data_IF_005862989193
#
_entry.id   IF_005862989193
#
_cell.length_a   1.000
_cell.length_b   1.000
_cell.length_c   1.000
_cell.angle_alpha   90.00
_cell.angle_beta   90.00
_cell.angle_gamma   90.00
#
_symmetry.space_group_name_H-M   'P 1'
#
loop_
_entity.id
_entity.type
_entity.pdbx_description
1 polymer ?
#
# COMPACT_ATOMS: atom_id res chain seq x y z
N UNK A 1 -3.43 81.92 -58.64
CA UNK A 1 -4.42 82.43 -58.29
C UNK A 1 -5.33 81.84 -56.49
N UNK A 2 -4.32 82.33 -55.47
CA UNK A 2 -5.09 82.50 -54.42
C UNK A 2 -5.58 80.89 -54.17
N UNK A 3 -5.81 80.31 -52.36
CA UNK A 3 -5.19 80.72 -51.46
C UNK A 3 -5.53 79.16 -50.49
N UNK A 4 -5.03 78.80 -49.60
CA UNK A 4 -5.02 78.85 -48.56
C UNK A 4 -6.39 78.09 -47.51
N UNK A 5 -6.04 77.62 -46.93
CA UNK A 5 -6.59 77.28 -45.04
C UNK A 5 -6.46 76.13 -44.96
N UNK A 6 -5.63 75.73 -44.23
CA UNK A 6 -5.24 75.71 -42.76
C UNK A 6 -6.42 74.77 -41.71
N UNK A 7 -6.48 73.76 -41.56
CA UNK A 7 -6.60 73.57 -39.65
C UNK A 7 -6.84 71.95 -39.69
N UNK A 8 -6.35 71.81 -38.73
CA UNK A 8 -5.72 71.64 -37.38
C UNK A 8 -6.97 70.07 -36.63
N UNK A 9 -6.13 69.30 -36.66
CA UNK A 9 -7.06 68.70 -35.17
C UNK A 9 -6.72 66.91 -34.97
N UNK A 10 -5.96 66.70 -33.93
CA UNK A 10 -6.74 66.06 -33.34
C UNK A 10 -5.67 64.26 -33.72
N UNK A 11 -4.52 64.09 -33.10
CA UNK A 11 -3.65 63.27 -32.64
C UNK A 11 -4.49 62.08 -31.73
N UNK A 12 -4.98 61.43 -31.81
CA UNK A 12 -5.61 60.50 -31.28
C UNK A 12 -4.90 58.79 -30.37
N UNK A 13 -4.06 59.24 -29.64
CA UNK A 13 -2.95 57.92 -29.05
C UNK A 13 -3.97 56.67 -28.54
N UNK A 14 -3.80 55.73 -29.30
CA UNK A 14 -4.07 54.74 -28.50
C UNK A 14 -3.22 54.14 -27.95
N UNK A 15 -3.47 54.11 -26.48
CA UNK A 15 -2.86 53.22 -26.09
C UNK A 15 -2.88 52.20 -25.48
N UNK A 16 -2.19 51.14 -26.03
CA UNK A 16 -2.06 49.38 -25.78
C UNK A 16 -1.92 49.14 -24.42
N UNK A 17 -3.33 48.73 -23.99
CA UNK A 17 -3.14 48.08 -22.49
C UNK A 17 -2.56 46.55 -22.88
N UNK A 18 -0.94 46.52 -22.99
CA UNK A 18 -0.96 45.13 -22.74
C UNK A 18 -0.98 44.15 -21.32
N UNK A 19 -2.12 43.84 -21.23
CA UNK A 19 -2.76 42.93 -20.09
C UNK A 19 -1.70 42.09 -20.29
N UNK A 20 -0.86 41.53 -19.20
CA UNK A 20 0.54 40.77 -18.60
C UNK A 20 -0.87 39.27 -17.79
N UNK A 21 -1.27 38.47 -18.71
CA UNK A 21 -2.46 37.34 -17.95
C UNK A 21 -0.89 36.52 -17.35
N UNK A 22 -0.98 36.61 -15.89
CA UNK A 22 -0.07 36.35 -15.57
C UNK A 22 -0.96 35.11 -15.00
N UNK A 23 -0.23 33.33 -15.86
CA UNK A 23 -0.64 32.24 -15.99
C UNK A 23 0.05 31.44 -13.89
N UNK A 24 -0.81 31.95 -12.91
CA UNK A 24 -0.37 31.32 -11.65
C UNK A 24 -1.12 29.26 -12.06
N UNK A 25 0.65 29.29 -12.18
CA UNK A 25 0.65 27.57 -12.25
C UNK A 25 0.38 27.37 -10.99
N UNK A 26 -0.48 27.13 -10.43
CA UNK A 26 -0.69 26.23 -8.95
C UNK A 26 -0.08 24.90 -9.27
N UNK A 27 1.14 25.04 -8.69
CA UNK A 27 2.09 23.48 -8.75
C UNK A 27 1.36 23.26 -7.64
N UNK A 28 0.17 22.06 -7.67
CA UNK A 28 -0.48 21.28 -6.37
C UNK A 28 0.92 20.48 -6.18
N UNK A 29 1.30 21.26 -5.11
CA UNK A 29 2.02 20.23 -4.06
C UNK A 29 0.86 19.02 -3.92
N UNK A 30 1.51 17.81 -3.88
CA UNK A 30 0.80 16.55 -3.20
C UNK A 30 1.11 16.61 -1.46
N UNK A 31 0.25 17.27 -1.09
CA UNK A 31 -0.25 17.00 0.14
C UNK A 31 0.60 16.01 1.13
N UNK A 32 1.71 16.22 1.91
CA UNK A 32 2.75 15.11 2.62
C UNK A 32 1.41 14.33 3.36
N UNK A 33 1.57 12.61 3.33
CA UNK A 33 0.34 12.26 3.61
C UNK A 33 0.69 12.48 5.62
N UNK A 34 -0.43 13.06 6.40
CA UNK A 34 -0.33 13.22 8.09
C UNK A 34 -0.68 12.56 8.61
N UNK A 35 -0.56 12.40 9.77
CA UNK A 35 -1.60 11.07 10.49
C UNK A 35 -2.40 12.07 10.96
N UNK A 36 -3.91 11.46 11.29
CA UNK A 36 -5.31 12.18 11.51
C UNK A 36 -4.98 13.07 13.11
N UNK A 37 -5.12 14.49 13.00
CA UNK A 37 -4.71 15.22 14.54
C UNK A 37 -5.46 14.45 15.31
N UNK A 38 -6.72 14.01 15.41
CA UNK A 38 -7.50 13.59 16.57
C UNK A 38 -7.38 11.85 16.94
N UNK A 39 -6.42 11.77 16.30
CA UNK A 39 -5.58 10.24 16.63
C UNK A 39 -4.71 10.64 18.24
N UNK A 40 -4.66 10.16 19.58
CA UNK A 40 -4.69 10.69 20.63
C UNK A 40 -2.86 9.84 20.49
N UNK A 41 -1.95 10.59 21.53
CA UNK A 41 -0.83 10.30 21.63
C UNK A 41 -0.41 9.04 22.77
N UNK A 42 0.18 8.30 22.51
CA UNK A 42 0.52 7.16 23.62
C UNK A 42 0.64 7.55 24.85
N UNK A 43 -0.32 6.96 25.81
CA UNK A 43 -0.08 7.30 27.00
C UNK A 43 0.58 5.69 27.85
N UNK A 44 1.91 6.24 28.36
CA UNK A 44 2.88 4.97 29.04
C UNK A 44 1.92 4.69 30.17
N UNK A 45 1.96 3.26 31.01
CA UNK A 45 1.64 2.77 32.08
C UNK A 45 2.78 2.04 32.21
N UNK A 46 2.34 1.67 33.96
CA UNK A 46 3.36 1.30 34.60
C UNK A 46 3.13 -0.44 34.22
N UNK A 47 4.21 -1.49 34.97
CA UNK A 47 4.18 -2.53 34.96
C UNK A 47 4.14 -3.65 33.65
N UNK A 48 4.77 -2.65 32.71
CA UNK A 48 4.99 -3.50 31.09
C UNK A 48 5.99 -4.24 30.85
N UNK A 49 6.26 -5.59 30.86
CA UNK A 49 7.15 -6.42 30.39
C UNK A 49 7.19 -7.54 29.98
N UNK A 50 8.02 -7.87 29.51
CA UNK A 50 8.48 -9.53 29.05
C UNK A 50 8.38 -9.71 27.82
N UNK A 51 7.74 -10.60 26.91
CA UNK A 51 8.41 -11.02 25.45
C UNK A 51 7.01 -10.96 24.59
N UNK A 52 7.17 -10.86 23.31
CA UNK A 52 6.22 -11.18 22.84
C UNK A 52 7.03 -11.25 21.00
N UNK A 53 6.50 -12.65 20.29
CA UNK A 53 6.95 -13.63 19.45
C UNK A 53 5.93 -12.86 18.27
N UNK A 54 6.18 -12.57 17.66
CA UNK A 54 5.88 -11.91 15.91
C UNK A 54 5.81 -12.58 14.81
N UNK A 55 5.16 -13.73 14.71
CA UNK A 55 5.21 -14.39 12.95
C UNK A 55 4.01 -13.95 12.08
N UNK A 56 4.48 -13.84 10.99
CA UNK A 56 3.63 -13.15 10.16
C UNK A 56 4.31 -12.83 8.48
N UNK A 57 3.57 -11.81 7.92
CA UNK A 57 3.59 -11.12 6.69
C UNK A 57 5.13 -10.08 6.59
N UNK A 58 6.15 -10.42 5.43
CA UNK A 58 6.96 -9.73 5.24
C UNK A 58 6.33 -7.91 5.04
N UNK A 59 5.44 -7.94 4.41
CA UNK A 59 4.68 -6.48 4.08
C UNK A 59 4.79 -5.91 4.92
N UNK A 60 4.27 -6.50 6.70
CA UNK A 60 4.56 -5.42 7.97
C UNK A 60 5.98 -5.62 8.49
N UNK A 61 7.06 -6.37 8.27
CA UNK A 61 8.26 -6.91 8.45
C UNK A 61 9.02 -5.49 8.99
N UNK A 62 8.83 -4.17 8.18
CA UNK A 62 9.83 -3.03 8.77
C UNK A 62 8.87 -2.53 9.50
N UNK A 63 7.26 -2.28 9.60
CA UNK A 63 6.40 -1.69 10.40
C UNK A 63 6.57 -2.06 11.59
N UNK A 64 6.81 -3.66 11.92
CA UNK A 64 6.74 -4.50 13.23
C UNK A 64 8.31 -4.21 13.89
N UNK A 65 9.29 -4.13 13.27
CA UNK A 65 10.37 -3.48 13.69
C UNK A 65 10.37 -1.99 13.90
N UNK A 66 10.45 -0.84 13.32
CA UNK A 66 10.17 0.23 13.62
C UNK A 66 9.15 0.87 15.08
N UNK A 67 7.83 0.21 14.77
CA UNK A 67 6.82 -0.38 15.60
C UNK A 67 7.61 -0.75 17.27
N UNK A 68 8.11 -1.88 17.14
CA UNK A 68 9.22 -2.57 18.27
C UNK A 68 10.08 -1.77 18.93
N UNK A 69 10.92 -1.17 17.95
CA UNK A 69 11.88 0.09 18.18
C UNK A 69 11.38 0.76 19.55
N UNK A 70 10.04 1.57 18.52
CA UNK A 70 9.68 2.55 19.56
C UNK A 70 8.91 2.46 20.71
N UNK A 71 8.73 1.20 20.85
CA UNK A 71 7.89 0.69 21.63
C UNK A 71 9.25 0.39 23.10
N UNK A 72 9.85 -0.08 22.54
CA UNK A 72 11.37 -0.19 23.38
C UNK A 72 11.54 1.37 24.13
N UNK A 73 11.99 1.85 23.46
CA UNK A 73 11.81 3.46 24.01
C UNK A 73 11.19 3.60 25.75
N UNK A 74 9.92 2.96 25.43
CA UNK A 74 8.79 3.11 26.60
C UNK A 74 9.35 2.05 27.54
N UNK A 75 9.48 0.85 26.72
CA UNK A 75 9.65 -0.06 27.33
C UNK A 75 10.84 -0.85 27.54
N UNK A 76 11.94 -0.52 28.20
CA UNK A 76 13.19 -1.10 27.92
C UNK A 76 13.32 -2.62 27.98
N UNK A 77 12.60 -2.97 28.85
CA UNK A 77 12.88 -4.67 29.93
C UNK A 77 11.72 -5.25 28.47
N UNK A 78 11.08 -4.74 27.42
CA UNK A 78 10.18 -5.42 26.82
C UNK A 78 10.78 -5.91 25.29
N UNK A 79 10.98 -7.83 25.40
CA UNK A 79 11.55 -7.88 23.99
C UNK A 79 10.33 -8.75 23.08
N UNK A 80 10.57 -8.04 21.51
CA UNK A 80 10.02 -8.50 20.30
C UNK A 80 10.49 -9.49 19.62
N UNK A 81 10.62 -10.62 19.19
CA UNK A 81 10.85 -11.09 18.34
C UNK A 81 9.88 -10.90 16.85
N UNK A 82 10.93 -10.68 15.86
CA UNK A 82 9.90 -10.47 14.34
C UNK A 82 10.38 -11.28 13.30
N UNK A 83 9.42 -11.99 12.78
CA UNK A 83 9.92 -12.71 11.71
C UNK A 83 8.89 -12.76 10.44
N UNK A 84 9.11 -12.04 9.46
CA UNK A 84 8.80 -11.69 8.56
C UNK A 84 8.52 -12.87 6.95
N UNK A 85 8.09 -13.83 7.39
CA UNK A 85 7.83 -15.20 6.13
C UNK A 85 6.89 -15.43 5.22
N UNK A 86 6.06 -14.37 5.48
CA UNK A 86 4.89 -14.37 4.91
C UNK A 86 3.70 -14.32 5.58
N UNK A 87 2.70 -14.10 5.26
CA UNK A 87 1.18 -14.24 5.85
C UNK A 87 0.70 -15.51 6.16
N UNK A 88 1.10 -16.64 5.46
CA UNK A 88 0.83 -17.88 5.75
C UNK A 88 1.30 -18.81 6.89
N UNK A 89 2.34 -18.03 7.46
CA UNK A 89 3.01 -18.51 8.52
C UNK A 89 2.15 -17.86 9.66
N UNK A 90 1.55 -16.69 9.71
CA UNK A 90 0.60 -16.65 11.30
C UNK A 90 -0.11 -17.60 11.91
N UNK A 91 -1.12 -17.78 10.67
CA UNK A 91 -2.34 -18.91 11.63
C UNK A 91 -1.39 -20.13 12.42
N UNK A 92 -0.74 -20.90 11.80
CA UNK A 92 -0.21 -22.12 12.55
C UNK A 92 1.23 -21.48 13.77
N UNK A 93 1.49 -20.54 13.67
CA UNK A 93 2.33 -19.71 14.72
C UNK A 93 1.29 -19.43 15.69
N UNK A 94 0.15 -18.75 15.36
CA UNK A 94 -0.87 -18.33 16.62
C UNK A 94 -1.49 -19.97 17.23
N UNK A 95 -2.16 -20.66 16.26
CA UNK A 95 -2.39 -22.07 16.73
C UNK A 95 -1.79 -22.77 17.83
N UNK A 96 -0.79 -22.55 17.15
CA UNK A 96 0.62 -23.14 18.04
C UNK A 96 0.96 -22.66 19.26
N UNK A 97 0.38 -21.10 19.21
CA UNK A 97 1.22 -20.37 20.86
C UNK A 97 2.29 -20.27 20.53
N UNK A 98 3.08 -20.55 19.27
CA UNK A 98 4.88 -20.26 19.20
C UNK A 98 5.01 -18.54 18.94
N UNK A 99 3.56 -17.91 18.77
CA UNK A 99 3.57 -16.23 18.41
C UNK A 99 2.22 -15.57 19.06
N UNK A 100 2.15 -14.79 19.72
CA UNK A 100 1.08 -13.79 20.05
C UNK A 100 0.67 -12.83 19.37
N UNK A 101 1.54 -12.72 18.05
CA UNK A 101 1.33 -11.29 17.11
C UNK A 101 1.51 -12.41 15.67
N UNK A 102 -0.01 -12.33 15.02
CA UNK A 102 0.26 -12.59 13.74
C UNK A 102 -0.10 -11.51 12.74
N UNK A 103 0.81 -11.00 12.05
CA UNK A 103 0.86 -10.01 11.39
C UNK A 103 0.10 -10.47 9.82
N UNK A 104 -0.44 -9.73 8.85
CA UNK A 104 -0.85 -10.54 7.84
C UNK A 104 -1.09 -9.42 6.73
N UNK A 105 -1.07 -9.37 5.66
CA UNK A 105 -1.51 -8.31 4.28
C UNK A 105 -2.28 -8.84 3.63
N UNK A 106 -3.44 -10.24 4.17
CA UNK A 106 -4.61 -10.45 3.69
C UNK A 106 -5.30 -10.19 4.80
N UNK A 107 -6.63 -10.74 4.83
CA UNK A 107 -7.63 -11.26 5.87
C UNK A 107 -7.16 -13.40 5.84
N UNK A 108 -7.47 -13.31 7.38
CA UNK A 108 -7.26 -14.73 7.55
C UNK A 108 -8.30 -15.51 6.71
N UNK A 109 -8.09 -16.65 5.84
CA UNK A 109 -9.15 -17.56 5.61
C UNK A 109 -9.64 -17.99 6.49
N UNK A 110 -10.88 -19.28 5.96
CA UNK A 110 -11.97 -19.16 7.01
C UNK A 110 -11.51 -20.91 7.19
N UNK A 111 -10.54 -21.61 6.96
CA UNK A 111 -9.82 -22.56 7.53
C UNK A 111 -8.59 -22.48 8.43
N UNK A 112 -8.19 -21.37 8.51
CA UNK A 112 -6.84 -20.86 9.11
C UNK A 112 -7.44 -20.32 10.05
N UNK A 113 -8.87 -19.71 10.32
CA UNK A 113 -10.06 -18.79 11.23
C UNK A 113 -10.38 -20.62 11.66
N UNK A 114 -10.96 -21.47 11.18
CA UNK A 114 -11.43 -22.57 11.54
C UNK A 114 -10.67 -23.28 12.67
N UNK A 115 -9.41 -23.59 12.21
CA UNK A 115 -8.49 -24.27 13.27
C UNK A 115 -7.93 -23.65 14.28
N UNK A 116 -8.17 -22.00 14.57
CA UNK A 116 -7.53 -21.33 15.88
C UNK A 116 -9.18 -21.91 16.57
N UNK A 117 -10.29 -21.80 16.01
CA UNK A 117 -11.15 -21.78 16.83
C UNK A 117 -11.35 -22.91 17.23
N UNK A 118 -11.09 -23.88 16.68
CA UNK A 118 -10.82 -25.31 17.04
C UNK A 118 -9.51 -25.81 18.05
N UNK A 119 -8.71 -25.18 18.12
CA UNK A 119 -7.97 -25.05 19.50
C UNK A 119 -8.16 -24.31 20.63
N UNK A 120 -8.73 -23.03 20.24
CA UNK A 120 -9.35 -22.44 21.84
C UNK A 120 -10.46 -22.12 22.38
N UNK A 121 -11.51 -22.55 20.86
CA UNK A 121 -13.27 -22.28 21.42
C UNK A 121 -13.12 -21.02 20.93
N UNK A 122 -12.89 -19.92 20.94
CA UNK A 122 -12.92 -18.75 20.47
C UNK A 122 -12.47 -18.17 18.94
N UNK A 123 -13.00 -17.17 18.56
CA UNK A 123 -12.78 -16.13 17.24
C UNK A 123 -11.40 -15.26 17.59
N UNK A 124 -10.18 -15.69 16.59
CA UNK A 124 -9.02 -14.58 16.44
C UNK A 124 -9.60 -13.62 16.29
N UNK A 125 -8.76 -12.50 16.79
CA UNK A 125 -9.43 -11.18 16.50
C UNK A 125 -7.77 -10.59 15.56
N UNK A 126 -8.92 -9.78 15.04
CA UNK A 126 -8.12 -9.40 13.35
C UNK A 126 -8.19 -7.58 13.93
N UNK A 127 -6.80 -6.70 14.44
CA UNK A 127 -6.67 -5.59 14.60
C UNK A 127 -6.24 -5.08 12.91
N UNK A 128 -6.77 -3.84 12.47
CA UNK A 128 -6.58 -3.13 11.32
C UNK A 128 -5.16 -2.04 11.61
N UNK A 129 -4.08 -1.88 11.46
CA UNK A 129 -3.13 -1.27 11.96
C UNK A 129 -2.13 -0.30 10.77
N UNK A 130 -2.67 -0.48 9.74
CA UNK A 130 -2.44 0.26 9.10
C UNK A 130 -3.03 0.44 7.47
N UNK A 131 -2.99 1.12 6.40
CA UNK A 131 -3.65 0.76 4.81
C UNK A 131 -2.71 0.82 4.13
N UNK A 132 -2.92 -0.07 2.77
CA UNK A 132 -1.96 0.03 2.07
C UNK A 132 -2.63 0.08 0.57
N UNK A 133 -1.79 0.80 -0.19
CA UNK A 133 -2.16 0.64 -1.81
C UNK A 133 -0.98 -0.74 -2.44
N UNK A 134 -1.72 -1.57 -2.22
CA UNK A 134 -0.79 -2.51 -3.40
C UNK A 134 -0.54 -2.22 -4.72
N UNK A 135 0.66 -1.65 -4.69
CA UNK A 135 1.00 -1.29 -5.79
C UNK A 135 1.69 -1.93 -7.16
N UNK A 136 1.13 -1.62 -8.48
CA UNK A 136 1.68 -2.07 -9.62
C UNK A 136 3.17 -1.06 -9.69
N UNK A 137 4.33 -1.55 -9.74
CA UNK A 137 5.37 -1.25 -9.68
C UNK A 137 5.69 -1.34 -11.41
N UNK A 138 6.67 -0.45 -12.07
CA UNK A 138 7.12 -0.38 -13.51
C UNK A 138 8.79 0.02 -12.81
N UNK A 139 9.73 -0.10 -13.73
CA UNK A 139 10.98 0.72 -13.96
C UNK A 139 10.70 2.19 -13.70
N UNK A 140 11.40 3.03 -13.09
CA UNK A 140 11.08 4.44 -13.15
C UNK A 140 11.38 5.20 -14.72
N UNK A 141 12.11 4.62 -15.60
CA UNK A 141 12.23 4.92 -17.30
C UNK A 141 11.25 4.23 -18.45
N UNK A 142 10.05 3.48 -17.47
CA UNK A 142 9.05 2.89 -18.77
C UNK A 142 7.97 3.85 -18.63
N UNK A 143 8.07 4.30 -19.77
CA UNK A 143 6.50 5.62 -20.05
C UNK A 143 4.91 5.15 -19.82
N UNK A 144 4.34 3.84 -19.46
CA UNK A 144 3.17 3.89 -18.72
C UNK A 144 2.74 4.66 -18.33
N UNK A 145 1.51 4.81 -18.11
CA UNK A 145 0.98 5.55 -16.97
C UNK A 145 0.19 4.91 -15.67
N UNK A 146 -1.31 4.28 -16.65
CA UNK A 146 -1.98 3.24 -15.86
C UNK A 146 -2.42 1.81 -16.90
N UNK A 147 -2.57 1.24 -15.48
CA UNK A 147 -3.00 -0.37 -16.61
C UNK A 147 -4.93 -0.75 -15.69
N UNK A 148 -5.26 -1.32 -16.68
CA UNK A 148 -6.41 -1.79 -15.95
C UNK A 148 -6.43 -2.53 -15.34
N UNK A 149 -7.56 -3.30 -14.47
CA UNK A 149 -7.34 -4.72 -13.94
C UNK A 149 -7.09 -6.13 -14.63
N UNK A 150 -8.34 -5.79 -15.88
CA UNK A 150 -7.99 -6.76 -16.76
C UNK A 150 -6.58 -6.70 -17.65
N UNK A 151 -6.20 -5.57 -18.06
CA UNK A 151 -4.89 -5.79 -18.59
C UNK A 151 -3.63 -6.37 -17.26
N UNK A 152 -4.24 -6.41 -15.86
CA UNK A 152 -3.07 -6.45 -15.46
C UNK A 152 -3.08 -7.76 -15.37
N UNK A 153 -4.18 -8.39 -15.23
CA UNK A 153 -4.87 -10.37 -15.30
C UNK A 153 -3.80 -10.77 -16.61
N UNK A 154 -4.00 -10.49 -17.99
CA UNK A 154 -3.27 -10.71 -19.36
C UNK A 154 -1.85 -10.61 -18.87
N UNK A 155 -1.71 -9.70 -17.96
CA UNK A 155 0.26 -9.82 -18.05
C UNK A 155 0.47 -10.60 -17.09
N UNK A 156 -0.28 -10.56 -15.79
CA UNK A 156 0.25 -11.94 -15.08
C UNK A 156 -0.24 -13.12 -14.36
N UNK A 157 -1.45 -13.31 -15.31
CA UNK A 157 -2.21 -15.16 -15.52
C UNK A 157 -2.14 -15.34 -16.02
N UNK A 158 -2.15 -16.84 -16.43
CA UNK A 158 -2.11 -17.72 -17.65
C UNK A 158 -3.96 -18.19 -17.45
N UNK A 159 -4.49 -17.87 -16.97
CA UNK A 159 -5.87 -18.25 -16.91
C UNK A 159 -6.87 -16.76 -17.52
N UNK A 160 -6.26 -15.94 -17.41
CA UNK A 160 -6.92 -14.64 -17.91
C UNK A 160 -8.29 -14.31 -17.84
N UNK A 161 -9.14 -14.64 -16.24
CA UNK A 161 -10.26 -14.69 -16.05
C UNK A 161 -10.72 -12.70 -16.02
N UNK A 162 -9.71 -12.23 -16.04
CA UNK A 162 -10.16 -10.77 -15.91
C UNK A 162 -10.75 -10.08 -17.55
N UNK A 163 -10.95 -11.60 -18.27
CA UNK A 163 -11.83 -10.50 -19.64
C UNK A 163 -10.90 -10.62 -20.87
N UNK A 164 -9.46 -10.06 -20.88
CA UNK A 164 -8.96 -9.98 -21.52
C UNK A 164 -8.04 -11.18 -22.55
N UNK A 165 -8.37 -12.19 -23.24
CA UNK A 165 -8.16 -13.01 -23.63
C UNK A 165 -6.98 -13.56 -24.30
N UNK A 166 -6.54 -12.11 -24.40
CA UNK A 166 -4.68 -11.84 -25.04
C UNK A 166 -3.63 -12.03 -24.03
N UNK A 167 -2.65 -13.01 -24.83
CA UNK A 167 -1.16 -13.05 -23.49
C UNK A 167 -0.44 -11.74 -23.81
N UNK A 168 -0.51 -11.05 -22.42
CA UNK A 168 0.91 -9.87 -22.99
C UNK A 168 2.36 -10.50 -22.81
N UNK A 169 2.71 -10.29 -23.38
CA UNK A 169 4.17 -10.69 -23.47
C UNK A 169 4.96 -9.32 -23.95
N UNK A 170 4.60 -8.41 -24.17
CA UNK A 170 5.60 -7.10 -24.67
C UNK A 170 4.90 -5.53 -23.93
N UNK A 171 5.70 -4.74 -24.00
CA UNK A 171 5.34 -3.34 -23.82
C UNK A 171 4.60 -2.79 -24.73
N UNK A 172 4.76 -3.65 -25.94
CA UNK A 172 4.27 -2.79 -27.43
C UNK A 172 2.71 -3.36 -27.46
N UNK A 173 2.32 -4.36 -26.87
CA UNK A 173 0.86 -4.31 -27.05
C UNK A 173 0.06 -3.92 -25.79
N UNK A 174 0.52 -3.21 -24.87
CA UNK A 174 0.14 -2.20 -23.81
C UNK A 174 0.28 -0.76 -24.94
N UNK A 175 0.60 -0.48 -25.44
CA UNK A 175 0.32 0.51 -26.37
C UNK A 175 1.88 1.42 -26.31
N UNK A 176 2.51 0.91 -25.84
CA UNK A 176 4.44 1.68 -25.46
C UNK A 176 4.54 1.26 -27.33
N UNK A 177 5.29 2.24 -27.76
CA UNK A 177 6.03 2.21 -28.98
C UNK A 177 7.76 2.11 -29.16
N UNK A 178 8.53 2.85 -29.96
CA UNK A 178 9.64 2.54 -30.08
C UNK A 178 10.42 1.61 -29.50
N UNK A 179 11.79 2.22 -28.86
CA UNK A 179 12.84 1.53 -27.98
C UNK A 179 11.25 0.29 -27.02
N UNK A 180 10.71 0.42 -27.00
CA UNK A 180 9.43 0.04 -26.20
C UNK A 180 8.50 -1.47 -26.70
N UNK A 181 8.42 -1.37 -27.64
CA UNK A 181 7.29 -1.75 -28.67
C UNK A 181 7.42 -3.46 -28.68
N UNK A 182 9.63 -3.58 -28.41
CA UNK A 182 9.53 -4.73 -28.60
C UNK A 182 10.41 -5.55 -27.27
N UNK A 183 10.06 -4.62 -26.38
CA UNK A 183 10.77 -5.46 -24.75
C UNK A 183 9.86 -6.28 -24.65
N UNK A 184 10.24 -7.33 -23.94
CA UNK A 184 9.54 -8.39 -23.32
C UNK A 184 8.82 -7.58 -21.58
N UNK A 185 8.00 -8.11 -21.06
CA UNK A 185 7.44 -7.81 -19.96
C UNK A 185 8.11 -8.88 -18.95
N UNK A 186 9.08 -8.61 -18.41
CA UNK A 186 9.55 -8.70 -17.24
C UNK A 186 8.98 -9.10 -15.87
N UNK A 187 8.12 -10.12 -15.47
CA UNK A 187 7.32 -10.18 -13.74
C UNK A 187 7.71 -10.66 -12.94
N UNK A 188 7.54 -9.94 -12.22
CA UNK A 188 8.34 -9.92 -10.81
C UNK A 188 7.30 -9.83 -9.83
N UNK A 189 6.99 -10.85 -8.64
CA UNK A 189 5.95 -11.09 -8.18
C UNK A 189 6.38 -12.00 -6.33
N UNK A 190 5.25 -11.92 -5.74
CA UNK A 190 5.75 -12.85 -4.50
C UNK A 190 5.26 -14.62 -4.76
N UNK A 191 6.32 -14.91 -3.98
CA UNK A 191 5.88 -16.60 -3.24
C UNK A 191 4.14 -17.01 -2.82
N UNK A 192 4.20 -17.94 -3.02
CA UNK A 192 2.96 -18.38 -2.37
C UNK A 192 2.85 -18.02 -0.69
N UNK A 193 3.76 -17.96 0.18
CA UNK A 193 3.69 -17.41 1.72
C UNK A 193 3.26 -16.55 1.62
N UNK A 194 3.28 -15.44 0.88
CA UNK A 194 3.16 -14.39 0.72
C UNK A 194 1.26 -14.29 0.93
N UNK A 195 1.28 -12.96 2.00
CA UNK A 195 -0.41 -12.48 1.57
C UNK A 195 -0.67 -11.47 0.80
N UNK A 196 0.25 -10.96 0.59
CA UNK A 196 -0.06 -10.25 -1.10
C UNK A 196 0.03 -10.97 -2.28
N UNK A 197 0.83 -12.28 -2.44
CA UNK A 197 0.57 -12.67 -3.55
C UNK A 197 -0.99 -13.59 -3.58
N UNK A 198 -1.49 -14.08 -2.27
CA UNK A 198 -2.67 -14.35 -2.61
C UNK A 198 -3.69 -13.06 -2.35
N UNK A 199 -3.63 -11.88 -2.13
CA UNK A 199 -4.33 -10.69 -2.33
C UNK A 199 -4.18 -10.05 -3.42
N UNK A 200 -3.02 -10.41 -4.24
CA UNK A 200 -2.67 -9.74 -5.59
C UNK A 200 -4.03 -10.88 -6.81
N UNK A 201 -3.34 -12.06 -6.35
CA UNK A 201 -4.36 -13.56 -7.15
C UNK A 201 -5.42 -13.30 -7.24
N UNK A 202 -6.08 -13.19 -5.90
CA UNK A 202 -7.88 -12.70 -5.64
C UNK A 202 -8.22 -11.60 -6.29
N UNK A 203 -7.61 -10.30 -6.24
CA UNK A 203 -8.12 -9.26 -6.63
C UNK A 203 -7.83 -8.26 -8.22
N UNK A 204 -6.55 -9.04 -8.15
CA UNK A 204 -6.20 -8.29 -9.70
C UNK A 204 -6.19 -9.37 -10.69
N UNK A 205 -6.04 -10.56 -10.29
CA UNK A 205 -6.26 -11.99 -11.32
C UNK A 205 -7.26 -12.46 -11.24
N UNK A 206 -8.45 -11.97 -11.05
CA UNK A 206 -9.67 -12.62 -10.44
C UNK A 206 -9.71 -14.16 -9.93
N UNK A 207 -8.95 -14.57 -9.34
CA UNK A 207 -8.62 -16.02 -8.88
C UNK A 207 -8.13 -16.65 -9.82
N UNK A 208 -7.27 -16.49 -10.99
CA UNK A 208 -6.79 -16.90 -11.85
C UNK A 208 -5.35 -17.07 -11.42
N UNK A 209 -4.49 -18.56 -12.21
CA UNK A 209 -3.24 -18.58 -12.22
C UNK A 209 -2.12 -18.07 -12.63
N UNK A 210 -1.16 -17.68 -11.93
CA UNK A 210 0.10 -16.56 -12.04
C UNK A 210 0.92 -17.79 -13.41
N UNK A 211 1.37 -16.85 -14.42
CA UNK A 211 2.15 -17.42 -15.25
C UNK A 211 3.47 -18.35 -14.71
N UNK A 212 3.91 -19.18 -15.02
CA UNK A 212 4.60 -19.87 -14.67
C UNK A 212 6.53 -18.94 -14.83
N UNK A 213 6.14 -17.58 -15.82
CA UNK A 213 7.22 -16.52 -16.21
C UNK A 213 7.33 -16.00 -15.11
N UNK A 214 6.91 -15.53 -14.12
CA UNK A 214 6.29 -15.01 -12.87
C UNK A 214 7.64 -15.53 -12.01
N UNK A 215 8.65 -14.53 -12.05
CA UNK A 215 10.29 -14.37 -11.15
C UNK A 215 9.38 -14.34 -9.71
N UNK A 216 9.10 -15.56 -9.04
CA UNK A 216 8.72 -15.32 -7.20
C UNK A 216 9.92 -14.92 -5.91
N UNK A 217 9.86 -13.86 -5.70
CA UNK A 217 10.45 -13.20 -4.50
C UNK A 217 10.22 -13.58 -3.08
N UNK A 218 11.20 -13.85 -2.59
CA UNK A 218 10.72 -14.11 -0.98
C UNK A 218 9.91 -12.78 -0.47
N UNK A 219 10.65 -11.62 -0.51
CA UNK A 219 9.97 -10.54 0.21
C UNK A 219 9.58 -8.95 -0.94
N UNK A 220 8.82 -7.99 0.06
CA UNK A 220 8.52 -7.29 -0.98
C UNK A 220 9.93 -6.18 -1.22
N UNK A 221 11.00 -5.97 -0.73
CA UNK A 221 11.80 -5.35 -1.08
C UNK A 221 12.54 -5.73 -1.83
N UNK A 222 12.92 -7.46 -2.50
CA UNK A 222 12.83 -8.11 -3.54
C UNK A 222 12.77 -7.96 -4.55
N UNK A 223 11.08 -7.59 -4.58
CA UNK A 223 10.17 -7.18 -6.05
C UNK A 223 10.36 -6.17 -6.79
N UNK A 224 11.06 -4.93 -5.37
CA UNK A 224 11.08 -3.18 -6.42
C UNK A 224 12.18 -3.62 -6.43
N UNK A 225 13.53 -4.11 -6.06
CA UNK A 225 14.70 -3.95 -6.29
C UNK A 225 14.91 -4.69 -7.76
N UNK A 226 14.35 -6.10 -7.95
CA UNK A 226 13.91 -6.44 -9.43
C UNK A 226 13.64 -5.81 -10.15
N UNK A 227 12.44 -4.96 -10.04
CA UNK A 227 11.85 -3.95 -11.01
C UNK A 227 12.86 -2.81 -11.31
N UNK A 228 13.71 -2.10 -10.23
CA UNK A 228 14.53 -1.59 -10.46
C UNK A 228 15.64 -1.51 -11.54
N UNK A 229 16.56 -2.89 -11.31
CA UNK A 229 17.28 -3.49 -11.82
C UNK A 229 16.81 -3.98 -13.71
N UNK A 230 15.60 -3.97 -13.52
CA UNK A 230 15.39 -4.74 -15.33
C UNK A 230 14.53 -3.19 -15.64
N UNK A 231 14.64 -2.94 -16.89
CA UNK A 231 14.18 -1.78 -17.38
C UNK A 231 12.41 -2.28 -17.99
N UNK A 232 12.81 -3.61 -18.38
CA UNK A 232 11.21 -3.79 -18.90
C UNK A 232 10.51 -4.47 -17.64
N UNK A 233 11.28 -4.98 -16.47
CA UNK A 233 9.98 -4.97 -15.05
C UNK A 233 8.72 -4.16 -14.98
N UNK A 234 8.33 -4.98 -14.77
CA UNK A 234 6.90 -4.75 -13.88
C UNK A 234 6.90 -6.12 -12.42
N UNK A 235 6.75 -5.36 -11.65
CA UNK A 235 5.98 -6.22 -10.58
C UNK A 235 4.83 -5.51 -9.31
N UNK A 236 4.67 -5.86 -8.04
CA UNK A 236 3.41 -5.92 -7.45
C UNK A 236 4.23 -6.16 -6.10
N UNK A 237 3.92 -4.99 -5.10
CA UNK A 237 4.72 -5.14 -3.82
C UNK A 237 3.03 -3.54 -2.69
N UNK A 238 3.14 -3.79 -2.01
CA UNK A 238 3.31 -2.66 -0.70
C UNK A 238 3.77 -1.06 -0.79
N UNK A 239 2.97 -0.43 -1.23
CA UNK A 239 3.67 0.66 -1.67
C UNK A 239 4.85 1.57 -0.76
N UNK A 240 4.79 1.38 0.76
CA UNK A 240 5.48 1.43 1.61
C UNK A 240 7.26 0.86 1.08
N UNK A 241 6.94 0.20 -0.08
CA UNK A 241 8.37 -0.28 -0.60
C UNK A 241 9.02 0.47 -1.71
N UNK A 242 8.47 1.56 -2.13
CA UNK A 242 8.59 2.59 -3.09
C UNK A 242 9.78 3.16 -3.08
N UNK A 243 10.51 2.84 -4.10
CA UNK A 243 12.08 3.64 -4.18
C UNK A 243 11.89 4.51 -5.20
N UNK A 244 13.31 5.20 -5.52
CA UNK A 244 13.41 6.11 -6.21
C UNK A 244 13.46 5.25 -7.76
N UNK A 245 13.82 4.04 -7.61
CA UNK A 245 14.02 3.15 -8.93
C UNK A 245 13.29 2.74 -10.09
N UNK A 246 11.63 2.59 -9.10
CA UNK A 246 10.84 2.76 -9.69
C UNK A 246 9.70 3.86 -9.60
N UNK A 247 8.79 3.43 -10.25
CA UNK A 247 7.15 4.32 -10.40
C UNK A 247 5.77 3.26 -9.57
N UNK A 248 5.37 3.82 -9.13
CA UNK A 248 3.59 3.17 -9.10
C UNK A 248 2.51 3.66 -9.67
N UNK A 249 1.96 2.87 -10.99
CA UNK A 249 1.39 2.70 -12.00
C UNK A 249 -0.15 3.60 -11.22
N UNK A 250 -0.89 4.26 -12.19
CA UNK A 250 -2.80 4.30 -11.65
C UNK A 250 -3.16 3.17 -12.31
N UNK A 251 -4.36 2.20 -11.35
CA UNK A 251 -4.71 1.70 -11.78
C UNK A 251 -6.33 1.77 -11.89
N UNK A 252 -6.96 1.49 -13.26
CA UNK A 252 -8.76 1.45 -13.17
C UNK A 252 -9.25 -0.22 -13.04
N UNK A 253 -10.47 -0.13 -12.04
CA UNK A 253 -10.90 -1.52 -12.37
C UNK A 253 -11.49 -1.99 -13.39
N UNK A 254 -12.04 -1.40 -14.57
CA UNK A 254 -11.98 -1.64 -16.02
C UNK A 254 -11.51 -0.82 -16.83
N UNK A 255 -11.27 -1.68 -18.47
CA UNK A 255 -11.24 -0.59 -19.01
C UNK A 255 -11.97 0.39 -19.82
N UNK A 256 -11.44 0.88 -19.67
CA UNK A 256 -11.94 2.54 -20.03
C UNK A 256 -12.80 3.23 -19.08
N UNK A 257 -12.16 2.69 -17.67
CA UNK A 257 -12.70 3.38 -16.53
C UNK A 257 -11.09 4.12 -16.09
N UNK A 258 -11.79 5.44 -15.58
CA UNK A 258 -11.02 6.42 -14.98
C UNK A 258 -10.03 5.56 -13.78
N UNK A 259 -8.58 5.58 -14.09
CA UNK A 259 -7.53 5.30 -13.73
C UNK A 259 -6.78 6.18 -11.97
N UNK A 260 -6.95 5.47 -10.91
CA UNK A 260 -6.57 6.25 -9.82
C UNK A 260 -5.11 5.59 -9.06
N UNK A 261 -4.60 6.69 -9.23
CA UNK A 261 -3.09 6.72 -8.40
C UNK A 261 -3.15 5.78 -6.82
N UNK A 262 -2.18 5.19 -6.55
CA UNK A 262 -2.19 4.86 -5.69
C UNK A 262 -1.79 5.21 -3.99
N UNK A 263 -2.82 6.53 -3.70
CA UNK A 263 -2.41 7.48 -2.98
C UNK A 263 -3.65 7.43 -1.89
N UNK A 264 -3.05 8.15 -0.71
CA UNK A 264 -3.99 8.16 0.86
C UNK A 264 -5.91 8.71 0.20
N UNK A 265 -5.62 9.36 -0.54
CA UNK A 265 -7.09 9.95 -1.29
C UNK A 265 -8.02 8.84 -1.85
N UNK A 266 -7.48 8.32 -2.76
CA UNK A 266 -7.80 7.44 -3.50
C UNK A 266 -8.08 5.94 -2.76
N UNK A 267 -7.21 5.66 -1.85
CA UNK A 267 -7.32 4.38 -1.20
C UNK A 267 -8.41 4.52 -0.02
N UNK A 268 -9.04 6.00 0.71
CA UNK A 268 -10.07 6.69 0.90
C UNK A 268 -11.54 6.30 0.81
N UNK A 269 -11.37 6.77 -0.04
CA UNK A 269 -12.23 6.94 -1.29
C UNK A 269 -12.95 5.94 -2.13
N UNK A 270 -12.04 4.76 -1.77
CA UNK A 270 -12.12 3.04 -2.52
C UNK A 270 -11.81 3.73 -4.30
N UNK A 271 -11.20 4.35 -4.35
CA UNK A 271 -11.34 4.41 -6.04
C UNK A 271 -9.97 3.53 -6.61
N UNK A 272 -9.14 3.26 -5.30
CA UNK A 272 -7.86 2.78 -5.66
C UNK A 272 -8.42 1.31 -5.58
N UNK A 273 -8.43 0.47 -6.87
CA UNK A 273 -8.80 -0.78 -6.78
C UNK A 273 -8.07 -1.77 -6.30
N UNK A 274 -6.96 -1.89 -5.54
CA UNK A 274 -5.67 -2.34 -4.94
C UNK A 274 -5.60 -2.22 -3.16
N UNK A 275 -6.75 -1.58 -2.81
CA UNK A 275 -6.76 -1.13 -1.33
C UNK A 275 -6.60 -2.03 -0.39
N UNK A 276 -6.31 -1.79 1.06
CA UNK A 276 -6.55 -3.22 1.89
C UNK A 276 -5.87 -2.64 2.91
N UNK A 277 -6.62 -3.28 4.21
CA UNK A 277 -5.48 -3.06 5.24
C UNK A 277 -4.71 -3.82 5.74
N UNK A 278 -3.64 -3.95 6.57
CA UNK A 278 -2.71 -4.72 7.17
C UNK A 278 -3.45 -4.47 8.55
N UNK A 279 -3.37 -6.21 8.75
CA UNK A 279 -3.86 -6.61 9.90
C UNK A 279 -2.89 -6.94 10.79
N UNK A 280 -2.81 -7.48 12.55
CA UNK A 280 -2.18 -8.06 13.43
C UNK A 280 -3.39 -8.63 13.94
N UNK A 281 -3.05 -10.06 14.13
CA UNK A 281 -4.19 -11.27 14.36
C UNK A 281 -3.62 -11.57 15.76
N UNK A 282 -4.71 -11.72 16.41
CA UNK A 282 -4.10 -11.68 18.09
C UNK A 282 -5.20 -12.94 18.63
N UNK A 283 -5.07 -13.49 19.80
CA UNK A 283 -5.79 -14.78 20.19
C UNK A 283 -6.16 -13.75 21.54
N UNK A 284 -7.67 -13.07 21.43
CA UNK A 284 -8.28 -12.42 22.04
C UNK A 284 -9.16 -13.17 22.63
N UNK A 285 -9.06 -13.58 23.90
CA UNK A 285 -10.70 -14.63 24.79
C UNK A 285 -11.41 -13.90 24.94
N UNK A 286 -12.90 -14.30 24.81
CA UNK A 286 -14.17 -13.36 25.25
C UNK A 286 -14.11 -12.66 26.97
N UNK A 287 -13.86 -11.56 27.39
CA UNK A 287 -14.27 -11.26 28.56
C UNK A 287 -12.69 -11.47 29.01
N UNK A 288 -11.67 -11.64 28.92
CA UNK A 288 -10.28 -11.65 29.45
C UNK A 288 -9.71 -10.69 28.48
N UNK A 289 -8.54 -9.98 29.41
CA UNK A 289 -7.68 -8.98 28.78
C UNK A 289 -6.52 -10.07 28.49
N UNK A 290 -6.14 -8.87 26.91
CA UNK A 290 -4.66 -9.26 26.46
C UNK A 290 -3.65 -9.19 27.38
N UNK A 291 -2.80 -10.08 27.40
CA UNK A 291 -1.19 -9.79 28.10
C UNK A 291 -0.90 -8.37 28.29
N UNK A 292 -0.52 -7.69 29.16
CA UNK A 292 -0.30 -6.15 29.48
C UNK A 292 0.65 -5.73 28.20
N UNK A 293 1.76 -6.32 27.93
CA UNK A 293 2.47 -6.02 26.52
C UNK A 293 1.65 -6.41 25.67
N UNK A 294 0.91 -7.52 25.38
CA UNK A 294 0.59 -7.19 23.86
C UNK A 294 -0.72 -6.23 23.72
N UNK A 295 -1.51 -6.07 24.99
CA UNK A 295 -2.32 -5.06 24.80
C UNK A 295 -1.40 -3.57 24.60
N UNK A 296 -0.72 -3.15 25.45
CA UNK A 296 -0.03 -1.87 25.24
C UNK A 296 0.80 -2.19 23.91
N UNK A 297 1.49 -2.62 23.44
CA UNK A 297 2.18 -2.84 21.80
C UNK A 297 1.04 -2.23 21.05
N UNK A 298 -0.37 -3.37 21.06
CA UNK A 298 -1.46 -3.18 19.95
C UNK A 298 -1.99 -1.43 19.91
N UNK A 299 -1.73 -0.64 21.32
CA UNK A 299 -2.17 0.73 21.63
C UNK A 299 -1.46 1.32 21.34
N UNK A 300 0.11 1.18 21.39
CA UNK A 300 1.35 1.72 20.75
C UNK A 300 1.13 2.18 19.12
N UNK A 301 0.88 1.26 18.34
CA UNK A 301 0.48 0.65 17.18
C UNK A 301 -0.64 2.00 16.93
N UNK A 302 -1.65 1.56 17.33
CA UNK A 302 -2.87 2.74 17.39
C UNK A 302 -2.82 4.18 17.52
N UNK A 303 -1.50 4.20 18.36
CA UNK A 303 -1.20 5.42 18.54
C UNK A 303 -1.19 6.87 17.56
N UNK A 304 -0.85 7.93 18.04
CA UNK A 304 -0.47 9.07 17.13
C UNK A 304 0.95 8.38 16.40
N UNK A 305 1.99 8.43 17.66
CA UNK A 305 3.47 7.51 17.56
C UNK A 305 3.50 6.80 16.36
N UNK A 306 2.46 5.71 16.78
CA UNK A 306 2.72 4.46 15.99
C UNK A 306 2.20 4.75 14.55
N UNK A 307 0.94 5.47 13.89
CA UNK A 307 0.58 6.05 13.33
C UNK A 307 1.76 6.91 12.12
N UNK A 308 1.98 7.91 13.36
CA UNK A 308 3.65 8.76 12.72
C UNK A 308 4.28 7.74 12.15
N UNK A 309 4.91 6.54 12.69
CA UNK A 309 5.48 5.20 12.14
C UNK A 309 5.07 4.71 10.46
N UNK A 310 4.03 4.38 10.62
CA UNK A 310 3.01 4.22 9.30
C UNK A 310 3.40 5.30 8.14
N UNK A 311 3.54 6.38 8.51
CA UNK A 311 3.40 7.19 7.36
C UNK A 311 4.97 7.45 7.20
N UNK A 312 6.14 7.01 8.05
CA UNK A 312 7.70 7.09 7.90
C UNK A 312 7.82 6.12 7.26
N UNK A 313 7.04 5.16 7.25
CA UNK A 313 7.14 4.17 6.43
C UNK A 313 6.51 3.71 5.09
N UNK A 314 5.99 4.85 4.72
CA UNK A 314 5.97 4.90 3.34
C UNK A 314 4.68 4.74 3.16
N UNK A 315 3.54 3.64 4.26
CA UNK A 315 2.23 3.26 4.39
C UNK A 315 1.66 4.72 4.67
N UNK A 316 -0.12 4.19 4.69
CA UNK A 316 -0.93 4.73 5.18
C UNK A 316 -1.61 5.13 6.20
N UNK A 317 -1.82 5.74 6.75
CA UNK A 317 -2.13 5.96 8.66
C UNK A 317 -3.67 5.60 8.10
N UNK A 318 -4.02 4.89 9.85
CA UNK A 318 -6.12 4.75 9.54
C UNK A 318 -6.37 6.34 10.07
N UNK A 319 -7.77 6.42 9.43
CA UNK A 319 -8.26 7.46 10.21
C UNK A 319 -8.90 7.11 11.40
N UNK A 320 -8.63 8.29 12.47
CA UNK A 320 -9.13 8.55 13.97
C UNK A 320 -10.23 7.83 14.29
N UNK A 321 -10.76 7.78 13.57
CA UNK A 321 -12.46 6.92 13.11
C UNK A 321 -12.40 5.64 13.44
N UNK A 322 -11.46 5.09 12.72
CA UNK A 322 -10.69 3.33 12.34
C UNK A 322 -10.28 3.22 13.57
N UNK A 323 -9.00 4.18 14.13
CA UNK A 323 -8.49 3.66 15.14
C UNK A 323 -9.48 3.08 16.30
N UNK A 324 -10.23 4.28 16.67
CA UNK A 324 -11.26 3.50 17.77
C UNK A 324 -11.43 2.74 17.75
N UNK A 325 -12.48 2.14 16.60
CA UNK A 325 -13.13 1.14 16.22
C UNK A 325 -12.14 -0.38 16.84
N UNK A 326 -10.75 0.16 16.03
CA UNK A 326 -9.78 -0.75 16.76
C UNK A 326 -9.39 -1.26 17.95
N UNK A 327 -9.26 0.18 18.81
CA UNK A 327 -9.08 -0.24 19.95
C UNK A 327 -9.85 -0.73 20.75
N UNK A 328 -10.94 -0.25 20.36
CA UNK A 328 -12.31 -0.96 21.27
C UNK A 328 -11.99 -2.44 20.94
N UNK A 329 -11.23 -3.03 20.50
CA UNK A 329 -11.34 -4.95 19.71
C UNK A 329 -10.46 -4.92 21.52
N UNK A 330 -9.59 -4.41 21.88
CA UNK A 330 -8.66 -4.65 22.98
C UNK A 330 -9.18 -4.74 24.20
N UNK A 331 -10.63 -4.14 24.06
CA UNK A 331 -11.13 -3.99 26.08
C UNK A 331 -11.84 -5.65 26.03
#
# INVERSE_FOLDING_TARGET
MMMQKSLIGKSLKKAIVAGCLVAVTTTGALAAVEVDPKIAPYKKVSGVSGNLDSIGSDTLNNLMAYWAEGFRKEYPNVRIQIEGKGSTTAPPALVAGTAQLGPMSRPMKKDEEDAFVSKYGYKVTGIGVALDSLAVFVNKDNPIKSLSLPQVDAIFSKTHKGGIAEDYKTWGQLGLTGEWANLPLSLFGRNSASGTYGFFKEHALAKGDYKDTVKEQPGSASVVMGVTEDRSGIGYSGIGYKTSGVKAIALSAKEGAPAAEPNYENVLSGKYPLSRTLLIYVGKEPNKALSPVAAEFLKYILSKEGQEIVVKDGFLPLPAEVVEKELAKLN
#
